data_IF_148038853350
#
_entry.id   IF_148038853350
#
_cell.length_a   1.000
_cell.length_b   1.000
_cell.length_c   1.000
_cell.angle_alpha   90.00
_cell.angle_beta   90.00
_cell.angle_gamma   90.00
#
_symmetry.space_group_name_H-M   'P 1'
#
loop_
_entity.id
_entity.type
_entity.pdbx_description
1 polymer ?
#
# COMPACT_ATOMS: atom_id res chain seq x y z
N UNK A 1 -42.28 38.59 -50.42
CA UNK A 1 -43.28 37.69 -49.11
C UNK A 1 -42.42 36.84 -48.55
N UNK A 2 -41.21 37.59 -47.44
CA UNK A 2 -40.16 36.65 -47.01
C UNK A 2 -40.30 36.41 -45.69
N UNK A 3 -41.56 36.05 -45.41
CA UNK A 3 -41.66 35.26 -43.85
C UNK A 3 -40.56 34.74 -42.89
N UNK A 4 -39.48 35.53 -42.14
CA UNK A 4 -38.58 35.57 -41.08
C UNK A 4 -38.86 34.81 -40.29
N UNK A 5 -38.89 34.04 -39.87
CA UNK A 5 -39.23 32.95 -38.86
C UNK A 5 -38.10 33.20 -37.73
N UNK A 6 -38.42 34.27 -36.57
CA UNK A 6 -37.55 34.19 -35.74
C UNK A 6 -37.80 33.04 -34.77
N UNK A 7 -36.85 32.16 -34.92
CA UNK A 7 -36.60 31.03 -34.12
C UNK A 7 -35.79 32.14 -32.76
N UNK A 8 -36.92 32.56 -31.83
CA UNK A 8 -36.68 32.98 -29.87
C UNK A 8 -36.26 31.70 -28.99
N UNK A 9 -34.69 31.32 -29.44
CA UNK A 9 -34.02 30.41 -28.64
C UNK A 9 -34.17 31.00 -27.22
N UNK A 10 -34.73 30.30 -26.25
CA UNK A 10 -35.18 30.44 -24.54
C UNK A 10 -33.55 30.44 -23.89
N UNK A 11 -33.22 31.97 -23.52
CA UNK A 11 -31.86 31.98 -22.95
C UNK A 11 -32.28 31.05 -21.41
N UNK A 12 -31.54 29.89 -21.31
CA UNK A 12 -31.40 29.73 -20.50
C UNK A 12 -30.80 30.47 -19.03
N UNK A 13 -31.89 30.84 -18.30
CA UNK A 13 -31.72 31.91 -16.94
C UNK A 13 -32.27 30.81 -15.86
N UNK A 14 -31.90 29.87 -15.73
CA UNK A 14 -31.53 29.24 -14.74
C UNK A 14 -30.28 29.23 -13.95
N UNK A 15 -30.78 29.96 -12.51
CA UNK A 15 -29.31 30.04 -11.72
C UNK A 15 -29.07 27.98 -11.69
N UNK A 16 -27.43 28.56 -11.34
CA UNK A 16 -27.05 26.98 -11.66
C UNK A 16 -27.28 26.49 -9.79
N UNK A 17 -27.83 25.58 -9.68
CA UNK A 17 -28.11 24.61 -8.68
C UNK A 17 -26.66 24.46 -7.28
N UNK A 18 -27.18 26.06 -6.81
CA UNK A 18 -25.86 25.30 -5.13
C UNK A 18 -26.07 24.05 -4.64
N UNK A 19 -25.14 23.26 -4.40
CA UNK A 19 -24.87 21.97 -3.75
C UNK A 19 -24.90 22.51 -2.32
N UNK A 20 -25.51 21.81 -1.73
CA UNK A 20 -25.50 21.86 0.06
C UNK A 20 -23.65 21.46 0.25
N UNK A 21 -23.20 22.17 1.42
CA UNK A 21 -22.00 21.78 1.58
C UNK A 21 -21.34 20.56 1.88
N UNK A 22 -22.31 19.46 2.15
CA UNK A 22 -21.94 18.59 2.11
C UNK A 22 -22.04 17.47 0.89
N UNK A 23 -22.73 17.62 -0.29
CA UNK A 23 -22.74 17.26 -1.58
C UNK A 23 -21.14 18.02 -2.08
N UNK A 24 -20.68 19.19 -1.82
CA UNK A 24 -19.80 20.17 -2.42
C UNK A 24 -18.99 19.06 -1.76
N UNK A 25 -18.38 18.68 -0.72
CA UNK A 25 -17.33 17.98 -0.15
C UNK A 25 -17.30 16.32 -0.89
N UNK A 26 -18.69 15.62 -0.71
CA UNK A 26 -18.52 14.34 -1.81
C UNK A 26 -18.01 14.41 -3.22
N UNK A 27 -18.21 15.29 -3.78
CA UNK A 27 -18.09 15.89 -4.85
C UNK A 27 -16.47 15.76 -5.43
N UNK A 28 -15.90 16.86 -3.88
CA UNK A 28 -14.34 17.15 -4.36
C UNK A 28 -13.53 16.10 -3.83
N UNK A 29 -13.85 14.81 -2.99
CA UNK A 29 -13.64 13.74 -2.47
C UNK A 29 -13.65 12.52 -3.14
N UNK A 30 -14.62 12.99 -4.64
CA UNK A 30 -14.83 12.00 -5.69
C UNK A 30 -14.02 12.48 -6.86
N UNK A 31 -13.98 13.72 -6.99
CA UNK A 31 -12.66 14.18 -8.03
C UNK A 31 -11.05 14.06 -7.53
N UNK A 32 -11.11 14.15 -6.53
CA UNK A 32 -9.66 13.98 -5.94
C UNK A 32 -9.43 12.35 -6.13
N UNK A 33 -9.85 11.27 -5.99
CA UNK A 33 -10.02 10.27 -5.95
C UNK A 33 -9.77 9.77 -7.25
N UNK A 34 -10.69 10.17 -8.09
CA UNK A 34 -10.47 9.38 -9.56
C UNK A 34 -9.37 10.70 -10.44
N UNK A 35 -9.11 11.80 -9.75
CA UNK A 35 -7.88 12.25 -10.82
C UNK A 35 -6.54 11.35 -10.23
N UNK A 36 -6.28 11.32 -8.66
CA UNK A 36 -5.01 10.05 -7.99
C UNK A 36 -5.57 8.80 -9.38
N UNK A 37 -6.60 8.56 -9.00
CA UNK A 37 -6.76 6.68 -9.82
C UNK A 37 -6.33 7.02 -11.56
N UNK A 38 -6.81 8.14 -12.00
CA UNK A 38 -6.24 8.12 -13.50
C UNK A 38 -4.58 8.72 -13.94
N UNK A 39 -4.12 9.48 -12.81
CA UNK A 39 -2.93 9.58 -13.34
C UNK A 39 -1.82 8.59 -12.55
N UNK A 40 -2.30 7.39 -11.55
CA UNK A 40 -1.56 6.30 -10.93
C UNK A 40 -1.37 5.12 -12.20
N UNK A 41 -2.84 5.06 -12.98
CA UNK A 41 -2.99 4.09 -13.95
C UNK A 41 -2.13 4.79 -15.33
N UNK A 42 -2.08 6.11 -15.57
CA UNK A 42 -1.59 6.50 -17.06
C UNK A 42 0.04 6.31 -16.52
N UNK A 43 0.53 6.67 -15.75
CA UNK A 43 2.00 6.61 -15.17
C UNK A 43 2.69 5.22 -15.11
N UNK A 44 1.63 4.32 -14.50
CA UNK A 44 1.89 2.76 -14.27
C UNK A 44 2.01 2.32 -15.63
N UNK A 45 1.12 2.59 -16.61
CA UNK A 45 1.37 2.02 -18.10
C UNK A 45 2.24 2.92 -18.80
N UNK A 46 2.63 3.97 -18.62
CA UNK A 46 4.41 4.50 -19.15
C UNK A 46 5.28 4.02 -18.23
N UNK A 47 5.19 4.09 -17.23
CA UNK A 47 6.18 3.10 -16.30
C UNK A 47 6.65 1.56 -16.48
N UNK A 48 5.70 1.09 -17.21
CA UNK A 48 5.51 -0.62 -17.18
C UNK A 48 6.02 -0.77 -18.50
N UNK A 49 6.13 0.43 -19.46
CA UNK A 49 6.72 0.26 -20.76
C UNK A 49 8.18 -0.22 -20.69
N UNK A 50 8.60 0.72 -19.80
CA UNK A 50 9.83 0.87 -19.75
C UNK A 50 10.98 -0.28 -19.20
N UNK A 51 10.30 -0.56 -17.89
CA UNK A 51 10.72 -1.77 -17.03
C UNK A 51 10.66 -3.17 -17.15
N UNK A 52 11.55 -3.83 -17.69
CA UNK A 52 11.21 -5.70 -18.08
C UNK A 52 10.86 -6.23 -17.14
N UNK A 53 9.14 -6.30 -17.37
CA UNK A 53 8.37 -7.49 -17.12
C UNK A 53 8.12 -7.84 -15.54
N UNK A 54 9.23 -7.69 -14.78
CA UNK A 54 8.92 -8.20 -13.18
C UNK A 54 8.29 -7.16 -12.30
N UNK A 55 7.29 -7.70 -11.40
CA UNK A 55 6.88 -6.35 -11.05
C UNK A 55 5.98 -7.75 -9.94
N UNK A 56 5.82 -7.20 -8.31
CA UNK A 56 4.87 -8.08 -7.64
C UNK A 56 3.34 -8.55 -7.68
N UNK A 57 2.88 -6.97 -8.16
CA UNK A 57 1.48 -8.12 -9.28
C UNK A 57 1.68 -9.13 -10.13
N UNK A 58 2.49 -8.79 -11.11
CA UNK A 58 3.11 -9.86 -12.18
C UNK A 58 3.25 -11.37 -11.42
N UNK A 59 4.17 -11.89 -10.70
CA UNK A 59 4.13 -13.06 -9.82
C UNK A 59 2.39 -13.51 -9.48
N UNK A 60 1.69 -12.38 -9.28
CA UNK A 60 0.22 -12.56 -8.41
C UNK A 60 -0.51 -12.97 -10.04
N UNK A 61 -0.37 -12.02 -11.06
CA UNK A 61 -1.32 -12.53 -12.15
C UNK A 61 -1.01 -13.84 -12.63
N UNK A 62 0.42 -14.40 -12.66
CA UNK A 62 0.74 -15.73 -13.60
C UNK A 62 0.20 -17.30 -12.43
N UNK A 63 0.33 -16.44 -10.79
CA UNK A 63 0.30 -17.28 -10.26
C UNK A 63 -1.96 -17.81 -9.96
N UNK A 64 -2.64 -16.34 -10.10
CA UNK A 64 -4.35 -16.61 -10.66
C UNK A 64 -4.04 -16.80 -11.81
N UNK A 65 -3.63 -16.82 -13.64
CA UNK A 65 -3.82 -17.93 -13.80
C UNK A 65 -3.85 -19.23 -14.22
N UNK A 66 -2.60 -19.65 -13.03
CA UNK A 66 -2.24 -20.86 -13.11
C UNK A 66 -3.81 -21.57 -12.43
N UNK A 67 -3.92 -20.79 -11.44
CA UNK A 67 -5.59 -21.40 -9.94
C UNK A 67 -6.44 -21.55 -11.16
N UNK A 68 -6.42 -20.80 -12.51
CA UNK A 68 -8.14 -20.56 -13.06
C UNK A 68 -7.88 -21.85 -13.96
N UNK A 69 -6.37 -22.13 -14.54
CA UNK A 69 -6.32 -23.57 -14.96
C UNK A 69 -5.76 -24.57 -14.15
N UNK A 70 -6.48 -24.40 -13.26
CA UNK A 70 -6.81 -26.01 -11.93
C UNK A 70 -4.91 -26.44 -12.01
N UNK A 71 -4.37 -25.23 -11.69
CA UNK A 71 -2.89 -25.68 -11.10
C UNK A 71 -2.64 -24.99 -9.93
N UNK A 72 -1.90 -25.28 -9.11
CA UNK A 72 -1.38 -25.06 -7.97
C UNK A 72 -0.37 -23.71 -7.67
N UNK A 73 -0.80 -22.99 -7.41
CA UNK A 73 -0.68 -21.68 -7.85
C UNK A 73 1.47 -21.61 -7.30
N UNK A 74 1.41 -21.98 -6.44
CA UNK A 74 3.23 -21.96 -6.25
C UNK A 74 3.88 -23.09 -6.93
N UNK A 75 3.28 -24.01 -7.99
CA UNK A 75 4.25 -24.73 -8.85
C UNK A 75 4.44 -23.56 -9.72
N UNK A 76 3.42 -22.67 -10.22
CA UNK A 76 3.31 -22.13 -11.65
C UNK A 76 4.74 -20.89 -11.57
N UNK A 77 4.28 -20.51 -9.94
CA UNK A 77 5.64 -19.13 -9.74
C UNK A 77 6.98 -18.91 -9.06
N UNK A 78 7.79 -18.99 -9.73
CA UNK A 78 9.31 -19.37 -8.95
C UNK A 78 10.43 -19.51 -9.37
N UNK A 79 11.90 -20.11 -9.11
CA UNK A 79 12.76 -20.68 -9.78
C UNK A 79 12.78 -21.78 -10.70
N UNK A 80 12.92 -21.53 -11.93
CA UNK A 80 12.43 -22.77 -12.88
C UNK A 80 11.29 -23.14 -12.92
N UNK A 81 10.35 -22.58 -12.99
CA UNK A 81 9.08 -22.68 -12.89
C UNK A 81 8.42 -22.14 -14.23
N UNK A 82 7.23 -22.72 -14.37
CA UNK A 82 6.64 -22.16 -15.83
C UNK A 82 6.66 -20.20 -16.04
N UNK A 83 6.31 -19.30 -14.48
CA UNK A 83 6.80 -18.22 -14.89
C UNK A 83 8.20 -18.07 -13.65
N UNK A 84 9.34 -17.96 -14.64
CA UNK A 84 10.22 -17.48 -13.96
C UNK A 84 10.84 -16.47 -13.14
N UNK A 85 10.47 -16.63 -12.07
CA UNK A 85 11.16 -15.79 -10.40
C UNK A 85 12.00 -16.08 -9.87
N UNK A 86 12.86 -15.45 -9.71
CA UNK A 86 14.18 -14.95 -8.52
C UNK A 86 13.74 -16.11 -7.10
N UNK A 87 12.30 -15.77 -7.07
CA UNK A 87 12.17 -16.42 -5.47
C UNK A 87 10.93 -17.15 -5.66
N UNK A 88 10.31 -18.13 -5.29
CA UNK A 88 9.19 -18.73 -4.64
C UNK A 88 8.14 -17.84 -4.60
N UNK A 89 6.42 -17.61 -4.98
CA UNK A 89 5.69 -17.54 -4.19
C UNK A 89 5.38 -17.06 -3.08
N UNK A 90 5.86 -16.02 -2.71
CA UNK A 90 5.73 -15.36 -1.14
C UNK A 90 4.74 -15.07 -0.99
N UNK A 91 3.82 -15.07 -1.53
CA UNK A 91 2.34 -14.28 -1.28
C UNK A 91 1.34 -15.40 -1.06
N UNK A 92 0.18 -15.53 0.03
CA UNK A 92 -0.29 -16.18 0.50
C UNK A 92 -1.42 -16.40 -0.57
N UNK A 93 -2.33 -17.58 0.03
CA UNK A 93 -3.24 -17.70 -1.43
C UNK A 93 -4.67 -17.03 -1.56
N UNK A 94 -4.68 -15.69 -0.41
CA UNK A 94 -5.46 -14.94 -0.38
C UNK A 94 -5.53 -13.86 -1.02
N UNK A 95 -4.12 -13.31 -1.24
CA UNK A 95 -3.48 -12.29 -2.43
C UNK A 95 -4.08 -12.99 -4.06
N UNK A 96 -3.42 -14.25 -4.49
CA UNK A 96 -3.38 -14.83 -5.59
C UNK A 96 -5.26 -14.71 -5.65
N UNK A 97 -5.83 -15.22 -4.65
CA UNK A 97 -7.68 -15.20 -4.92
C UNK A 97 -8.16 -13.69 -5.35
N UNK A 98 -7.27 -12.60 -4.64
CA UNK A 98 -7.95 -11.34 -4.92
C UNK A 98 -7.43 -11.17 -6.56
N UNK A 99 -6.39 -11.33 -6.85
CA UNK A 99 -5.76 -11.43 -8.35
C UNK A 99 -6.54 -12.14 -9.50
N UNK A 100 -7.38 -12.98 -8.79
CA UNK A 100 -7.96 -13.58 -10.35
C UNK A 100 -8.75 -12.78 -10.93
N UNK A 101 -9.67 -11.79 -10.78
CA UNK A 101 -10.19 -11.01 -11.12
C UNK A 101 -9.08 -10.04 -12.75
N UNK A 102 -7.80 -9.98 -12.05
CA UNK A 102 -7.43 -9.31 -13.35
C UNK A 102 -6.45 -10.21 -14.28
N UNK A 103 -6.64 -11.31 -13.57
CA UNK A 103 -5.66 -12.36 -14.68
C UNK A 103 -6.80 -12.54 -16.09
N UNK A 104 -7.73 -12.36 -16.25
CA UNK A 104 -8.75 -12.38 -17.56
C UNK A 104 -8.39 -11.03 -18.81
N UNK A 105 -7.28 -9.82 -18.05
CA UNK A 105 -6.79 -8.85 -18.84
C UNK A 105 -5.75 -9.25 -18.97
N UNK A 106 -4.94 -8.61 -20.36
CA UNK A 106 -3.40 -8.47 -20.23
C UNK A 106 -2.65 -8.14 -19.15
N UNK A 107 -1.65 -8.56 -18.70
CA UNK A 107 -0.80 -8.22 -17.51
C UNK A 107 -0.87 -6.68 -17.52
N UNK A 108 -0.53 -6.07 -18.49
CA UNK A 108 -0.03 -4.69 -18.95
C UNK A 108 -1.42 -3.72 -17.89
N UNK A 109 -2.43 -4.27 -18.56
CA UNK A 109 -3.47 -3.66 -17.70
C UNK A 109 -3.93 -3.51 -16.61
N UNK A 110 -3.54 -5.40 -16.31
CA UNK A 110 -3.44 -5.51 -14.98
C UNK A 110 -3.48 -4.80 -13.81
N UNK A 111 -1.82 -4.59 -14.07
CA UNK A 111 -0.85 -4.05 -13.34
C UNK A 111 -1.61 -2.98 -13.02
N UNK A 112 -1.92 -1.80 -14.22
CA UNK A 112 -1.73 -0.47 -14.00
C UNK A 112 -3.42 -0.07 -13.35
N UNK A 113 -4.02 -1.29 -13.74
CA UNK A 113 -5.69 -0.73 -12.91
C UNK A 113 -5.03 -1.38 -11.79
N UNK A 114 -4.98 -2.63 -11.42
CA UNK A 114 -4.60 -2.32 -9.84
C UNK A 114 -3.19 -1.44 -8.51
N UNK A 115 -2.80 -0.63 -9.29
CA UNK A 115 -2.42 0.53 -9.37
C UNK A 115 -2.83 1.46 -8.47
N UNK A 116 -3.92 1.90 -9.93
CA UNK A 116 -4.82 2.81 -10.26
C UNK A 116 -6.35 2.50 -8.76
N UNK A 117 -6.32 1.59 -8.64
CA UNK A 117 -7.44 1.49 -7.65
C UNK A 117 -6.79 1.56 -6.15
N UNK A 118 -5.58 0.81 -6.02
CA UNK A 118 -5.00 0.44 -4.80
C UNK A 118 -4.78 2.67 -4.68
N UNK A 119 -4.22 3.17 -5.44
CA UNK A 119 -4.47 4.35 -4.78
C UNK A 119 -5.28 5.72 -4.95
N UNK A 120 -6.18 5.08 -5.70
CA UNK A 120 -7.78 5.64 -5.56
C UNK A 120 -8.63 5.20 -3.92
N UNK A 121 -8.00 4.16 -3.65
CA UNK A 121 -8.81 3.51 -2.33
C UNK A 121 -7.88 4.15 -1.49
N UNK A 122 -6.72 4.52 -1.20
CA UNK A 122 -6.15 5.34 -0.28
C UNK A 122 -6.21 6.72 -0.25
N UNK A 123 -6.36 7.11 -1.75
CA UNK A 123 -6.91 8.88 -1.69
C UNK A 123 -7.94 9.11 -1.01
N UNK A 124 -8.42 8.00 -1.54
CA UNK A 124 -10.84 7.87 -0.52
C UNK A 124 -10.92 7.87 0.97
N UNK A 125 -9.53 7.00 1.39
CA UNK A 125 -9.49 7.15 2.80
C UNK A 125 -8.79 8.51 3.53
N UNK A 126 -7.72 8.67 2.31
CA UNK A 126 -7.06 10.30 2.73
C UNK A 126 -7.85 11.22 2.83
N UNK A 127 -8.85 11.22 2.25
CA UNK A 127 -9.91 12.14 1.64
C UNK A 127 -10.90 12.61 2.81
N UNK A 128 -10.70 11.78 3.85
CA UNK A 128 -11.71 11.68 4.82
C UNK A 128 -11.63 12.46 6.29
N UNK A 129 -10.00 12.59 6.56
CA UNK A 129 -9.06 12.95 7.54
C UNK A 129 -9.51 14.21 7.63
N UNK A 130 -10.70 15.33 7.75
CA UNK A 130 -10.29 16.67 7.90
C UNK A 130 -8.94 17.31 8.63
N UNK A 131 -8.51 16.88 9.58
CA UNK A 131 -7.65 17.33 9.95
C UNK A 131 -5.77 16.72 10.00
N UNK A 132 -6.09 16.16 8.77
CA UNK A 132 -4.77 15.33 8.40
C UNK A 132 -4.01 15.63 6.96
N UNK A 133 -3.97 17.03 6.31
CA UNK A 133 -3.98 17.21 4.90
C UNK A 133 -2.35 16.87 4.58
N UNK A 134 -1.38 17.02 5.62
CA UNK A 134 0.09 16.74 4.75
C UNK A 134 -0.03 14.90 4.83
N UNK A 135 -0.76 13.96 5.46
CA UNK A 135 -0.42 12.85 4.74
C UNK A 135 -0.64 12.64 3.20
N UNK A 136 -1.66 13.47 2.54
CA UNK A 136 -1.11 12.78 1.41
C UNK A 136 0.12 13.53 0.52
N UNK A 137 1.07 14.21 1.52
CA UNK A 137 2.36 14.04 0.92
C UNK A 137 2.91 12.40 0.42
N UNK A 138 2.34 11.72 0.99
CA UNK A 138 2.36 9.91 0.48
C UNK A 138 2.46 9.83 -0.90
N UNK A 139 2.02 10.09 -1.52
CA UNK A 139 1.81 10.50 -3.02
C UNK A 139 3.46 11.10 -3.65
N UNK A 140 4.46 12.18 -3.17
CA UNK A 140 4.96 12.99 -3.22
C UNK A 140 6.48 12.12 -2.85
N UNK A 141 6.30 10.65 -2.31
CA UNK A 141 7.24 10.14 -2.14
C UNK A 141 7.97 9.45 -2.82
N UNK A 142 9.63 8.91 -2.85
CA UNK A 142 9.62 7.99 -3.51
C UNK A 142 8.99 6.62 -3.37
N UNK A 143 8.43 6.34 -2.25
CA UNK A 143 7.71 5.06 -2.47
C UNK A 143 6.35 5.37 -3.21
N UNK A 144 5.69 5.94 -3.15
CA UNK A 144 4.39 6.33 -4.25
C UNK A 144 5.03 5.60 -5.44
N UNK A 145 6.37 6.50 -6.18
CA UNK A 145 6.82 6.53 -7.53
C UNK A 145 7.18 5.34 -7.39
N UNK A 146 7.66 4.55 -6.73
CA UNK A 146 8.06 2.81 -6.50
C UNK A 146 6.87 1.71 -7.39
N UNK A 147 5.97 2.14 -6.17
CA UNK A 147 4.50 1.51 -6.09
C UNK A 147 3.89 1.75 -7.92
N UNK A 148 4.09 3.07 -8.47
CA UNK A 148 3.51 2.80 -9.65
C UNK A 148 4.49 1.99 -10.62
N UNK A 149 5.63 1.89 -10.60
CA UNK A 149 6.77 1.62 -11.11
C UNK A 149 6.50 -0.17 -11.13
N UNK A 150 6.22 -0.61 -9.98
CA UNK A 150 6.34 -2.01 -9.80
C UNK A 150 5.40 -2.76 -9.24
N UNK A 151 3.77 -1.97 -9.29
CA UNK A 151 2.60 -2.49 -8.98
C UNK A 151 2.88 -3.13 -7.60
N UNK A 152 3.22 -1.97 -6.53
CA UNK A 152 3.00 -2.70 -5.12
C UNK A 152 1.63 -2.44 -4.60
N UNK A 153 1.70 -3.58 -3.25
CA UNK A 153 0.31 -3.42 -2.52
C UNK A 153 0.31 -2.33 -1.80
N UNK A 154 1.06 -1.44 -1.74
CA UNK A 154 1.25 -0.87 -0.18
C UNK A 154 0.12 0.44 -0.10
N UNK A 155 -0.17 1.16 -1.57
CA UNK A 155 -1.07 1.63 -1.29
C UNK A 155 -2.44 1.25 -0.92
N UNK A 156 -2.99 0.13 -1.23
CA UNK A 156 -3.86 -0.77 -0.79
C UNK A 156 -3.60 -0.95 1.14
N UNK A 157 -2.69 -1.33 1.16
CA UNK A 157 -2.28 -2.21 2.67
C UNK A 157 -2.68 -0.93 3.90
N UNK A 158 -1.66 0.45 2.79
CA UNK A 158 -1.72 2.05 3.89
C UNK A 158 -3.25 2.63 4.21
N UNK A 159 -4.28 2.08 3.05
CA UNK A 159 -5.39 2.31 3.04
C UNK A 159 -6.14 1.16 3.94
N UNK A 160 -6.20 0.35 3.99
CA UNK A 160 -6.72 -0.43 5.61
C UNK A 160 -6.72 0.05 6.88
N UNK A 161 -5.70 1.06 7.05
CA UNK A 161 -5.71 1.49 8.40
C UNK A 161 -6.93 2.91 8.43
N UNK A 162 -7.52 3.27 7.00
CA UNK A 162 -8.26 4.52 7.04
C UNK A 162 -9.62 4.03 6.62
N UNK A 163 -9.83 2.85 6.24
CA UNK A 163 -10.94 2.81 5.96
C UNK A 163 -11.54 0.69 6.27
N UNK A 164 -12.16 0.98 7.22
CA UNK A 164 -12.54 -0.58 7.91
C UNK A 164 -13.24 -1.58 6.96
N UNK A 165 -13.81 -1.04 5.60
CA UNK A 165 -14.07 -2.09 4.79
C UNK A 165 -12.77 -2.55 3.42
N UNK A 166 -11.73 -2.04 4.03
CA UNK A 166 -10.53 -2.94 3.73
C UNK A 166 -10.32 -3.69 4.53
N UNK A 167 -10.88 -4.07 5.19
CA UNK A 167 -10.11 -4.92 6.41
C UNK A 167 -9.68 -6.09 5.79
N UNK A 168 -10.12 -6.73 4.54
CA UNK A 168 -10.36 -8.08 3.50
C UNK A 168 -8.72 -7.98 3.23
N UNK A 169 -7.65 -6.78 2.81
CA UNK A 169 -6.74 -6.94 2.50
C UNK A 169 -5.39 -7.30 3.07
N UNK A 170 -5.43 -7.23 4.36
CA UNK A 170 -4.69 -7.68 5.64
C UNK A 170 -4.41 -9.31 5.66
N UNK A 171 -4.97 -10.14 4.78
CA UNK A 171 -5.05 -11.00 4.74
C UNK A 171 -3.94 -11.37 3.45
N UNK A 172 -4.01 -10.17 2.28
CA UNK A 172 -3.07 -10.32 1.10
C UNK A 172 -1.79 -10.38 1.07
N UNK A 173 -1.19 -9.61 2.33
CA UNK A 173 0.02 -9.08 2.78
C UNK A 173 0.75 -9.48 4.30
N UNK A 174 0.16 -10.31 4.67
CA UNK A 174 0.36 -10.61 6.27
C UNK A 174 1.42 -10.14 7.20
N UNK A 175 2.60 -10.10 6.97
CA UNK A 175 3.59 -9.09 6.97
C UNK A 175 2.91 -7.52 7.52
N UNK A 176 2.85 -7.07 6.82
CA UNK A 176 2.27 -5.53 6.34
C UNK A 176 1.13 -5.64 7.05
N UNK A 177 -0.35 -6.99 6.81
CA UNK A 177 -1.34 -6.75 7.43
C UNK A 177 -1.39 -7.23 8.76
N UNK A 178 -0.63 -7.64 9.32
CA UNK A 178 -0.36 -7.63 10.97
C UNK A 178 -0.04 -6.29 11.19
N UNK A 179 1.13 -5.55 10.79
CA UNK A 179 1.58 -4.65 11.40
C UNK A 179 0.14 -3.38 11.99
N UNK A 180 -0.51 -3.47 10.54
CA UNK A 180 -1.85 -2.48 10.47
C UNK A 180 -2.79 -2.65 11.75
N UNK A 181 -2.85 -4.31 11.42
CA UNK A 181 -3.77 -4.73 12.37
C UNK A 181 -3.68 -4.65 14.03
N UNK A 182 -2.25 -4.70 14.08
CA UNK A 182 -2.15 -4.30 15.70
C UNK A 182 -2.12 -2.61 15.86
N UNK A 183 -1.90 -2.13 14.83
CA UNK A 183 -1.79 -0.57 14.99
C UNK A 183 -3.60 0.05 15.20
N UNK A 184 -4.05 -0.60 14.19
CA UNK A 184 -5.67 -0.24 14.07
C UNK A 184 -6.53 -1.26 13.99
N UNK A 185 -6.63 -1.86 15.34
CA UNK A 185 -7.48 -3.57 16.20
C UNK A 185 -8.95 -3.17 15.50
N UNK A 186 -9.64 -3.99 14.99
CA UNK A 186 -10.99 -3.87 14.25
C UNK A 186 -11.70 -5.23 14.09
N UNK A 187 -12.75 -5.67 14.91
CA UNK A 187 -13.33 -6.66 14.78
C UNK A 187 -13.52 -6.54 13.52
N UNK A 188 -14.44 -6.14 12.19
CA UNK A 188 -14.95 -5.51 11.11
C UNK A 188 -13.85 -6.31 10.38
N UNK A 189 -12.55 -5.96 10.72
CA UNK A 189 -11.23 -5.64 9.68
C UNK A 189 -10.71 -7.46 10.11
N UNK A 190 -11.01 -7.68 11.21
CA UNK A 190 -10.50 -9.52 11.56
C UNK A 190 -11.57 -10.26 10.75
N UNK A 191 -12.73 -10.15 10.90
CA UNK A 191 -13.55 -11.04 9.91
C UNK A 191 -13.36 -11.01 8.49
N UNK A 192 -13.50 -9.64 8.25
CA UNK A 192 -13.12 -9.35 6.23
C UNK A 192 -11.89 -10.50 6.23
N UNK A 193 -10.81 -10.31 6.81
CA UNK A 193 -9.54 -11.15 6.57
C UNK A 193 -9.86 -12.42 6.81
N UNK A 194 -10.56 -13.07 7.81
CA UNK A 194 -10.71 -14.82 8.23
C UNK A 194 -11.63 -14.77 7.08
N UNK A 195 -12.62 -14.40 6.34
CA UNK A 195 -13.46 -14.47 5.15
C UNK A 195 -12.43 -14.79 4.28
N UNK A 196 -12.08 -14.29 3.46
CA UNK A 196 -11.39 -14.02 2.33
C UNK A 196 -10.06 -15.50 2.65
N UNK A 197 -9.12 -15.52 3.96
CA UNK A 197 -8.76 -16.84 4.34
C UNK A 197 -9.24 -17.90 4.23
N UNK A 198 -10.48 -18.07 4.76
CA UNK A 198 -11.20 -19.27 4.63
C UNK A 198 -12.01 -19.84 2.87
N UNK A 199 -12.02 -18.24 2.16
CA UNK A 199 -12.18 -18.90 0.79
C UNK A 199 -11.28 -18.95 0.34
N UNK A 200 -9.40 -18.56 0.12
CA UNK A 200 -8.80 -19.00 -0.30
C UNK A 200 -8.66 -20.55 0.11
N UNK A 201 -8.44 -21.38 1.16
CA UNK A 201 -8.28 -22.05 1.73
C UNK A 201 -9.39 -23.45 1.11
N UNK A 202 -10.70 -22.52 0.60
CA UNK A 202 -11.99 -23.75 0.54
C UNK A 202 -11.54 -23.94 -1.47
N UNK A 203 -10.81 -22.98 -2.05
CA UNK A 203 -10.07 -22.98 -3.19
C UNK A 203 -8.38 -23.33 -3.17
N UNK A 204 -8.06 -23.88 -2.50
CA UNK A 204 -6.55 -23.86 -2.27
C UNK A 204 -6.23 -24.54 -1.12
N UNK A 205 -6.55 -26.08 -0.92
CA UNK A 205 -6.31 -26.16 0.37
C UNK A 205 -5.24 -26.27 0.81
N UNK A 206 -3.96 -26.59 0.29
CA UNK A 206 -2.43 -26.81 0.23
C UNK A 206 -1.89 -25.48 0.32
N UNK A 207 -2.31 -24.29 0.27
CA UNK A 207 -1.79 -23.07 0.15
C UNK A 207 -1.01 -22.70 1.44
N UNK A 208 -2.22 -22.85 2.35
CA UNK A 208 -0.68 -22.54 3.78
C UNK A 208 0.34 -23.25 4.03
N UNK A 209 0.35 -24.91 3.46
CA UNK A 209 1.87 -25.97 3.48
C UNK A 209 2.63 -25.14 2.35
N UNK A 210 2.25 -24.85 1.35
CA UNK A 210 3.44 -24.55 0.29
C UNK A 210 3.89 -22.84 0.59
N UNK A 211 2.82 -22.22 0.75
CA UNK A 211 3.56 -21.08 1.77
C UNK A 211 4.72 -20.78 2.48
N UNK A 212 4.40 -21.82 3.33
CA UNK A 212 5.18 -22.07 5.14
C UNK A 212 6.26 -22.61 4.66
N UNK A 213 6.46 -23.67 3.29
CA UNK A 213 7.25 -24.34 2.77
C UNK A 213 8.67 -22.96 1.78
N UNK A 214 7.38 -21.85 0.77
CA UNK A 214 8.42 -21.26 0.45
C UNK A 214 9.07 -19.85 1.46
N UNK A 215 8.62 -19.81 2.51
CA UNK A 215 9.01 -18.76 3.17
C UNK A 215 10.92 -18.72 3.98
N UNK A 216 11.39 -20.20 4.15
CA UNK A 216 12.52 -19.98 4.13
C UNK A 216 13.67 -19.67 2.89
N UNK A 217 12.84 -19.22 2.08
CA UNK A 217 14.00 -18.59 0.65
C UNK A 217 14.13 -17.82 1.00
N UNK A 218 13.17 -16.38 2.09
CA UNK A 218 12.67 -15.27 2.37
C UNK A 218 14.06 -14.56 2.57
N UNK A 219 15.44 -15.19 2.88
CA UNK A 219 16.79 -14.32 3.17
C UNK A 219 16.58 -12.40 3.39
N UNK A 220 16.16 -12.07 1.89
CA UNK A 220 15.96 -11.12 1.67
C UNK A 220 15.31 -9.75 2.63
N UNK A 221 14.37 -10.67 3.15
CA UNK A 221 13.52 -10.07 4.02
C UNK A 221 14.07 -9.79 5.13
N UNK A 222 13.89 -8.52 5.94
CA UNK A 222 15.13 -8.57 7.22
C UNK A 222 13.51 -7.44 8.18
N UNK A 223 14.24 -7.74 9.21
CA UNK A 223 13.02 -6.41 10.11
C UNK A 223 14.04 -5.73 11.03
N UNK A 224 13.35 -4.16 10.21
CA UNK A 224 13.83 -3.14 10.76
C UNK A 224 14.74 -3.29 12.27
N UNK A 225 14.63 -3.69 12.91
CA UNK A 225 14.80 -3.68 14.57
C UNK A 225 16.36 -4.55 14.07
N UNK A 226 16.34 -5.32 13.83
CA UNK A 226 17.62 -6.28 13.26
C UNK A 226 18.93 -5.64 12.56
N UNK A 227 18.79 -4.30 11.86
CA UNK A 227 19.68 -3.41 12.01
C UNK A 227 20.27 -2.38 12.82
N UNK A 228 20.94 -2.95 13.95
CA UNK A 228 21.78 -2.65 14.96
C UNK A 228 22.25 -0.88 14.90
N UNK A 229 23.28 -1.29 14.14
CA UNK A 229 24.05 0.26 13.67
C UNK A 229 23.39 1.21 13.11
N UNK A 230 22.31 0.83 12.50
CA UNK A 230 21.58 1.67 12.24
C UNK A 230 20.32 2.36 13.41
N UNK A 231 20.54 1.73 13.96
CA UNK A 231 19.57 2.41 15.79
C UNK A 231 18.74 1.27 15.61
N UNK A 232 18.28 0.09 14.71
CA UNK A 232 17.25 -0.37 14.61
C UNK A 232 16.57 -1.10 16.62
N UNK A 233 17.11 -1.16 17.21
CA UNK A 233 16.37 -1.40 18.64
C UNK A 233 15.82 -0.33 19.29
N UNK A 234 16.53 1.05 18.65
CA UNK A 234 15.82 2.13 18.96
C UNK A 234 14.61 1.99 18.66
N UNK A 235 13.72 1.82 17.57
CA UNK A 235 12.31 1.41 17.46
C UNK A 235 11.21 0.85 18.97
N UNK A 236 11.93 0.33 19.55
CA UNK A 236 10.93 -0.25 20.68
C UNK A 236 10.97 0.67 21.49
N UNK A 237 11.56 1.87 21.79
CA UNK A 237 11.32 3.02 22.58
C UNK A 237 10.05 4.01 22.36
N UNK A 238 9.16 3.07 20.81
CA UNK A 238 7.84 4.07 20.68
C UNK A 238 7.14 3.36 21.74
N UNK A 239 7.44 1.80 22.14
CA UNK A 239 5.99 1.17 23.36
C UNK A 239 6.10 2.36 24.61
N UNK A 240 6.98 2.84 24.51
CA UNK A 240 6.92 4.60 26.07
C UNK A 240 5.48 4.84 25.78
N UNK A 241 5.28 5.23 24.67
CA UNK A 241 3.41 5.51 24.38
C UNK A 241 2.93 4.33 23.30
N UNK A 242 2.95 3.38 24.02
CA UNK A 242 2.11 2.12 23.16
C UNK A 242 0.37 1.92 22.64
N UNK A 243 0.00 3.14 24.20
CA UNK A 243 -1.37 3.48 23.60
C UNK A 243 -2.05 4.48 22.53
N UNK A 244 -0.85 5.02 21.58
CA UNK A 244 -0.76 5.42 20.70
C UNK A 244 -1.20 4.53 19.21
N UNK A 245 -1.88 4.45 18.26
CA UNK A 245 -1.34 3.56 17.21
C UNK A 245 -0.88 4.06 16.08
N UNK A 246 0.20 5.02 16.02
CA UNK A 246 1.45 4.86 15.40
C UNK A 246 2.50 4.48 16.59
N UNK A 247 2.60 4.61 17.42
CA UNK A 247 3.63 3.63 18.43
C UNK A 247 3.85 2.09 17.82
N UNK A 248 2.38 1.48 17.73
CA UNK A 248 2.26 0.24 17.72
C UNK A 248 2.42 -0.45 16.39
N UNK A 249 2.00 0.58 15.13
CA UNK A 249 2.47 0.53 14.05
C UNK A 249 4.46 0.47 14.01
N UNK A 250 4.85 1.34 14.13
CA UNK A 250 6.48 1.47 14.15
C UNK A 250 6.92 0.26 14.76
N UNK A 251 6.56 -0.41 16.24
CA UNK A 251 7.10 -1.34 16.69
C UNK A 251 6.70 -2.69 15.63
N UNK A 252 5.54 -2.33 15.60
CA UNK A 252 4.95 -3.82 14.71
C UNK A 252 5.71 -3.82 12.74
N UNK A 253 5.82 -3.04 12.42
CA UNK A 253 6.52 -3.07 11.35
C UNK A 253 8.13 -2.82 11.25
N UNK A 254 8.50 -2.59 12.73
CA UNK A 254 10.05 -2.55 13.05
C UNK A 254 10.11 -4.19 13.44
N UNK A 255 9.38 -4.89 14.19
CA UNK A 255 9.48 -6.30 14.13
C UNK A 255 9.09 -7.21 12.95
N UNK A 256 8.67 -6.99 12.40
CA UNK A 256 8.30 -7.93 10.93
C UNK A 256 8.96 -8.03 10.06
N UNK A 257 9.93 -9.26 9.63
CA UNK A 257 10.39 -8.76 8.04
C UNK A 257 9.66 -8.66 6.92
N UNK A 258 10.24 -7.40 6.69
CA UNK A 258 9.42 -7.38 5.04
C UNK A 258 10.65 -6.94 3.84
N UNK A 259 10.26 -6.62 2.70
CA UNK A 259 11.33 -6.39 1.71
C UNK A 259 11.46 -4.87 2.08
N UNK A 260 12.96 -4.41 1.98
CA UNK A 260 13.65 -3.13 2.71
C UNK A 260 13.58 -2.32 1.68
N UNK A 261 12.64 -2.30 0.58
CA UNK A 261 12.04 -0.81 -0.38
C UNK A 261 11.25 0.10 -0.07
N UNK A 262 11.74 1.10 -0.30
CA UNK A 262 10.73 2.81 -0.09
C UNK A 262 9.32 1.96 -0.44
N UNK A 263 8.91 1.33 -1.47
CA UNK A 263 7.43 1.39 -1.02
C UNK A 263 7.06 0.84 0.28
N UNK A 264 7.86 -0.21 0.82
CA UNK A 264 7.15 -0.83 2.35
C UNK A 264 6.93 0.38 3.42
N UNK A 265 7.28 1.41 3.28
CA UNK A 265 7.83 2.60 4.35
C UNK A 265 6.08 3.56 4.13
N UNK A 266 5.32 3.38 3.25
CA UNK A 266 4.23 4.48 3.07
C UNK A 266 3.36 3.99 4.01
N UNK A 267 3.08 2.69 5.42
CA UNK A 267 2.21 3.36 6.39
C UNK A 267 2.65 4.13 7.24
N UNK A 268 4.02 4.40 7.27
CA UNK A 268 5.09 5.05 7.70
C UNK A 268 4.59 6.92 7.73
N UNK A 269 3.67 7.38 6.74
CA UNK A 269 2.77 8.31 6.43
C UNK A 269 2.18 8.26 7.08
N UNK A 270 1.05 7.39 7.94
CA UNK A 270 0.69 7.85 9.40
C UNK A 270 0.65 8.33 10.16
N UNK A 271 2.57 7.92 10.80
CA UNK A 271 2.64 8.73 11.90
C UNK A 271 2.77 10.29 11.66
N UNK A 272 3.44 11.06 11.27
CA UNK A 272 3.36 12.42 11.04
C UNK A 272 2.23 12.95 11.42
N UNK A 273 2.67 14.42 12.04
CA UNK A 273 0.93 15.20 12.69
C UNK A 273 1.30 16.60 11.62
N UNK A 274 2.14 16.77 11.38
CA UNK A 274 2.40 18.46 10.53
C UNK A 274 3.26 17.82 9.07
N UNK A 275 3.35 18.99 8.67
CA UNK A 275 4.03 19.39 7.26
C UNK A 275 5.09 19.12 7.22
N UNK A 276 5.85 19.59 8.23
CA UNK A 276 7.31 19.41 8.16
C UNK A 276 7.77 18.09 8.62
N UNK A 277 7.40 16.91 9.35
CA UNK A 277 7.52 15.97 9.36
C UNK A 277 6.86 14.60 8.00
N UNK A 278 5.76 15.15 7.49
CA UNK A 278 5.59 14.48 6.10
C UNK A 278 6.44 14.89 5.20
N UNK A 279 6.81 16.13 4.85
CA UNK A 279 7.73 16.74 4.31
C UNK A 279 9.39 15.94 4.26
N UNK A 280 9.92 15.86 5.37
CA UNK A 280 11.14 15.12 5.88
C UNK A 280 10.78 13.44 5.60
N UNK A 281 9.66 12.35 5.68
CA UNK A 281 9.10 11.34 4.79
C UNK A 281 9.68 11.31 3.64
N UNK A 282 9.11 12.51 2.68
CA UNK A 282 9.26 12.64 1.25
C UNK A 282 10.44 12.94 0.94
N UNK A 283 11.56 13.29 1.80
CA UNK A 283 13.05 13.91 1.42
C UNK A 283 14.02 12.79 1.93
N UNK A 284 13.27 12.14 3.10
CA UNK A 284 14.18 10.59 3.15
C UNK A 284 13.63 9.94 2.28
N UNK A 285 12.89 9.62 1.94
CA UNK A 285 12.39 8.29 1.05
C UNK A 285 13.29 8.50 -0.12
N UNK A 286 13.29 10.01 -0.85
CA UNK A 286 14.12 9.98 -1.91
C UNK A 286 15.60 10.54 -1.80
N UNK A 287 15.72 10.10 -1.10
CA UNK A 287 17.34 10.03 -0.01
C UNK A 287 17.71 8.08 -0.17
N UNK A 288 16.72 7.75 0.39
CA UNK A 288 16.87 6.56 0.18
C UNK A 288 16.94 5.88 -0.88
N UNK A 289 15.73 6.01 -1.97
CA UNK A 289 15.90 5.67 -3.07
C UNK A 289 17.32 6.00 -4.13
N UNK A 290 17.91 7.08 -4.16
CA UNK A 290 18.94 7.92 -4.44
C UNK A 290 20.24 6.93 -4.27
N UNK A 291 20.86 6.38 -3.16
CA UNK A 291 21.49 5.54 -2.93
C UNK A 291 21.47 4.36 -3.93
N UNK A 292 20.40 3.97 -4.77
CA UNK A 292 20.53 2.94 -5.76
C UNK A 292 22.16 2.73 -6.21
N UNK A 293 22.87 2.00 -6.23
CA UNK A 293 24.38 1.64 -6.69
C UNK A 293 24.11 0.73 -7.67
N UNK A 294 25.50 -0.12 -8.61
CA UNK A 294 25.40 -1.44 -8.90
C UNK A 294 25.92 -1.92 -7.85
N UNK A 295 25.08 -2.90 -7.24
CA UNK A 295 25.14 -3.62 -6.22
C UNK A 295 24.47 -5.13 -6.65
N UNK A 296 24.45 -6.26 -6.25
CA UNK A 296 23.73 -7.43 -6.04
C UNK A 296 22.94 -7.12 -5.08
N UNK A 297 21.58 -7.81 -5.50
CA UNK A 297 19.93 -7.97 -5.04
C UNK A 297 20.29 -7.71 -3.40
N UNK A 298 20.85 -8.37 -2.71
CA UNK A 298 21.05 -8.79 -0.98
C UNK A 298 21.60 -7.30 -0.83
N UNK A 299 22.90 -7.66 -0.59
CA UNK A 299 23.69 -5.75 -0.94
C UNK A 299 22.75 -4.96 -0.66
N UNK A 300 21.59 -4.58 -1.46
CA UNK A 300 20.72 -3.14 -1.89
C UNK A 300 19.84 -3.42 -0.92
N UNK A 301 19.39 -4.86 -0.28
CA UNK A 301 18.19 -4.77 0.57
C UNK A 301 18.75 -4.54 1.72
N UNK A 302 20.32 -4.65 2.04
CA UNK A 302 20.53 -4.79 3.32
C UNK A 302 20.70 -3.11 3.25
N UNK A 303 21.67 -2.73 2.40
CA UNK A 303 21.71 -1.19 2.07
C UNK A 303 20.38 -0.62 2.75
N UNK A 304 19.48 -0.98 1.93
CA UNK A 304 18.42 0.12 2.08
C UNK A 304 17.67 -0.50 3.32
N UNK A 305 17.86 -1.38 3.67
CA UNK A 305 17.08 -1.28 4.99
C UNK A 305 17.67 -0.85 6.38
N UNK A 306 19.28 -0.52 6.30
CA UNK A 306 19.91 0.27 6.96
C UNK A 306 19.39 1.61 7.01
N UNK A 307 19.76 2.89 5.16
CA UNK A 307 19.16 3.45 5.46
C UNK A 307 17.45 4.17 5.61
N UNK A 308 16.81 3.10 4.84
CA UNK A 308 15.20 3.28 5.86
C UNK A 308 14.83 3.23 7.72
N UNK A 309 15.75 2.08 7.96
CA UNK A 309 15.79 2.72 9.74
C UNK A 309 16.60 3.40 10.18
N UNK A 310 17.34 4.38 10.16
CA UNK A 310 17.90 5.41 10.00
C UNK A 310 17.18 6.43 9.85
N UNK A 311 16.70 6.84 8.56
CA UNK A 311 16.31 8.06 8.15
C UNK A 311 14.45 8.13 8.26
N UNK A 312 13.81 6.86 8.33
CA UNK A 312 12.19 6.66 8.03
C UNK A 312 11.74 6.03 9.52
N UNK A 313 12.57 5.03 10.14
CA UNK A 313 11.90 4.61 10.97
C UNK A 313 12.03 5.48 12.64
N UNK A 314 13.46 5.96 12.75
CA UNK A 314 13.75 6.12 13.85
C UNK A 314 13.72 7.83 13.82
N UNK A 315 13.05 8.71 12.62
CA UNK A 315 12.71 9.98 12.84
C UNK A 315 11.53 10.09 13.23
N UNK A 316 10.66 8.73 12.60
CA UNK A 316 9.23 8.41 13.31
C UNK A 316 9.10 7.83 14.82
N UNK A 317 10.11 7.69 15.33
CA UNK A 317 9.80 7.09 16.47
C UNK A 317 10.20 8.49 17.43
N UNK A 318 11.04 9.26 16.67
CA UNK A 318 11.41 10.84 17.88
C UNK A 318 10.07 11.41 17.71
N UNK A 319 9.06 11.21 16.23
CA UNK A 319 8.14 12.27 16.33
C UNK A 319 7.19 12.05 16.81
N UNK A 320 6.81 10.50 17.58
CA UNK A 320 5.85 9.39 18.50
C UNK A 320 6.24 10.42 19.96
N UNK A 321 7.60 10.28 20.66
CA UNK A 321 7.52 10.26 21.22
C UNK A 321 7.68 12.04 21.76
N UNK A 322 8.00 12.69 20.76
CA UNK A 322 7.96 14.56 21.28
C UNK A 322 6.52 14.86 22.00
N UNK A 323 5.56 14.06 21.53
CA UNK A 323 4.17 14.26 21.57
C UNK A 323 3.30 14.55 22.82
N UNK A 324 3.14 15.90 23.61
CA UNK A 324 2.81 15.51 24.40
C UNK A 324 1.47 14.92 25.32
N UNK A 325 1.58 14.96 26.52
CA UNK A 325 0.14 14.00 27.20
C UNK A 325 -1.16 14.01 26.96
N UNK A 326 -1.38 15.60 26.73
CA UNK A 326 -2.46 15.83 25.96
C UNK A 326 -3.24 15.21 24.98
N UNK A 327 -2.51 14.58 24.04
CA UNK A 327 -2.76 14.01 23.05
C UNK A 327 -3.10 12.27 22.79
N UNK A 328 -3.26 11.94 23.64
CA UNK A 328 -3.78 10.63 23.92
C UNK A 328 -5.19 10.65 24.20
N UNK A 329 -5.73 10.04 22.96
CA UNK A 329 -7.25 10.05 23.02
C UNK A 329 -7.56 9.37 24.08
N UNK A 330 -8.74 9.74 24.64
CA UNK A 330 -9.18 9.15 26.13
C UNK A 330 -9.46 7.67 25.32
N UNK A 331 -9.05 6.63 26.77
CA UNK A 331 -9.51 4.77 26.04
C UNK A 331 -10.65 5.01 27.03
N UNK A 332 -11.49 5.58 25.94
CA UNK A 332 -12.67 4.85 25.60
C UNK A 332 -13.25 3.46 25.26
N UNK A 333 -13.35 2.62 25.91
CA UNK A 333 -13.39 0.87 25.68
C UNK A 333 -14.54 0.46 24.70
#
# INVERSE_FOLDING_TARGET
MSTLIQLQVPHPTAKPRQLSPAAERIVQRIILTVAVAIVSTILALEGQASVLTNTDFTQLWHAARGLVEGRNPYDVVGPGKAFPWPFPLLYPGPAVLVSVPFSVMPLRWACALFVGLSAATLAWGLSEERGAPYRWFVFASAGAASVVRTAQWAPLMMATALLPSMGWALACKPSIGTALFMAYPSWRKFWMSAALACGSLLLMPRWPLDWLAALPSAYHMTAPISHVTAGGPLILLALLRWRRPEARLLVALGCIPHTTMVYETLPLFLVPKRWSEAGWLVVASWIVLSRDRQMDYLQLMHMRAWWITLLMYIPCVVMVLRRGAESEPDATP
#
